data_IF_763658953959
#
_entry.id   IF_763658953959
#
_cell.length_a   1.000
_cell.length_b   1.000
_cell.length_c   1.000
_cell.angle_alpha   90.00
_cell.angle_beta   90.00
_cell.angle_gamma   90.00
#
_symmetry.space_group_name_H-M   'P 1'
#
loop_
_entity.id
_entity.type
_entity.pdbx_description
1 polymer ?
#
# COMPACT_ATOMS: atom_id res chain seq x y z
N UNK A 1 -5.52 24.19 0.13
CA UNK A 1 -4.63 24.19 0.92
C UNK A 1 -4.09 22.99 1.54
N UNK A 2 -2.99 22.70 2.08
CA UNK A 2 -2.65 21.24 2.22
C UNK A 2 -2.37 21.46 3.51
N UNK A 3 -2.49 20.51 4.70
CA UNK A 3 -2.57 20.95 5.73
C UNK A 3 -1.39 19.81 6.14
N UNK A 4 -0.24 20.64 6.76
CA UNK A 4 0.87 20.16 7.55
C UNK A 4 0.77 19.72 8.81
N UNK A 5 0.99 18.70 9.78
CA UNK A 5 0.71 18.47 11.17
C UNK A 5 2.51 17.44 11.56
N UNK A 6 2.42 17.93 12.78
CA UNK A 6 3.57 16.98 13.42
C UNK A 6 2.86 16.24 14.11
N UNK A 7 3.53 15.00 14.37
CA UNK A 7 3.23 13.42 14.65
C UNK A 7 4.75 13.53 15.42
N UNK A 8 4.56 13.81 17.16
CA UNK A 8 5.31 13.65 17.94
C UNK A 8 5.48 12.04 18.60
N UNK A 9 6.49 11.39 18.95
CA UNK A 9 6.53 10.50 19.97
C UNK A 9 7.33 10.56 21.31
N UNK A 10 7.51 10.35 22.51
CA UNK A 10 8.59 9.71 23.63
C UNK A 10 8.97 8.61 24.04
N UNK A 11 10.18 8.88 24.30
CA UNK A 11 10.35 7.18 25.50
C UNK A 11 11.01 8.10 26.62
N UNK A 12 10.93 7.71 27.57
CA UNK A 12 11.80 7.48 28.68
C UNK A 12 12.49 6.01 29.48
N UNK A 13 13.62 6.49 29.74
CA UNK A 13 14.08 5.44 30.69
C UNK A 13 14.62 6.39 32.38
N UNK A 14 14.59 5.05 33.33
CA UNK A 14 15.28 5.83 34.98
C UNK A 14 16.53 5.59 34.82
N UNK A 15 17.63 6.01 35.54
CA UNK A 15 18.37 6.37 35.93
C UNK A 15 18.68 4.60 36.18
N UNK A 16 17.98 4.12 37.22
CA UNK A 16 18.12 2.54 37.06
C UNK A 16 18.33 2.04 35.90
N UNK A 17 17.19 1.63 35.12
CA UNK A 17 17.58 1.56 33.62
C UNK A 17 18.88 1.57 33.14
N UNK A 18 19.38 2.22 32.87
CA UNK A 18 20.57 3.01 32.67
C UNK A 18 21.56 2.06 32.88
N UNK A 19 22.08 2.09 34.62
CA UNK A 19 22.74 1.51 35.17
C UNK A 19 22.32 -0.09 34.90
N UNK A 20 21.17 -0.58 34.77
CA UNK A 20 20.96 -1.84 34.53
C UNK A 20 21.89 -2.16 33.04
N UNK A 21 21.33 -1.41 32.15
CA UNK A 21 21.84 -1.48 30.70
C UNK A 21 23.48 -1.68 30.53
N UNK A 22 24.02 -0.52 31.12
CA UNK A 22 25.71 -0.65 31.46
C UNK A 22 25.94 -1.63 32.06
N UNK A 23 25.66 -2.56 32.88
CA UNK A 23 26.26 -3.86 33.28
C UNK A 23 25.49 -5.22 32.45
N UNK A 24 24.71 -5.19 31.39
CA UNK A 24 24.36 -5.93 30.58
C UNK A 24 24.99 -5.41 29.45
N UNK A 25 26.02 -4.17 29.15
CA UNK A 25 26.47 -4.16 28.00
C UNK A 25 25.59 -3.61 26.69
N UNK A 26 24.31 -3.55 27.11
CA UNK A 26 23.47 -2.98 26.21
C UNK A 26 22.82 -1.94 25.95
N UNK A 27 23.29 -0.96 24.73
CA UNK A 27 22.52 0.13 24.70
C UNK A 27 21.27 0.66 24.66
N UNK A 28 20.51 0.78 25.63
CA UNK A 28 18.94 0.44 25.30
C UNK A 28 18.41 2.11 25.20
N UNK A 29 18.94 3.28 24.90
CA UNK A 29 18.76 4.77 24.14
C UNK A 29 18.55 3.91 22.60
N UNK A 30 19.86 3.66 21.95
CA UNK A 30 19.28 2.65 20.59
C UNK A 30 18.83 2.40 20.23
N UNK A 31 18.26 1.36 21.08
CA UNK A 31 16.90 0.21 21.17
C UNK A 31 15.44 0.90 21.05
N UNK A 32 15.63 2.17 22.33
CA UNK A 32 14.17 2.68 22.79
C UNK A 32 13.72 3.37 21.05
N UNK A 33 15.34 4.31 20.65
CA UNK A 33 14.82 5.16 19.76
C UNK A 33 14.61 4.67 18.22
N UNK A 34 14.82 3.30 18.41
CA UNK A 34 14.26 2.57 17.15
C UNK A 34 13.44 2.28 17.05
N UNK A 35 12.46 1.28 18.20
CA UNK A 35 11.83 1.60 18.43
C UNK A 35 10.54 3.17 18.28
N UNK A 36 10.90 3.80 18.88
CA UNK A 36 10.40 5.34 18.62
C UNK A 36 10.05 5.27 17.04
N UNK A 37 11.24 5.68 16.34
CA UNK A 37 11.05 5.78 15.07
C UNK A 37 10.26 4.82 14.13
N UNK A 38 10.15 3.72 14.29
CA UNK A 38 9.06 2.32 13.72
C UNK A 38 7.74 2.84 14.12
N UNK A 39 7.52 3.33 15.13
CA UNK A 39 6.45 3.66 15.41
C UNK A 39 5.83 4.69 14.48
N UNK A 40 6.68 5.66 14.43
CA UNK A 40 6.28 7.35 13.68
C UNK A 40 6.33 6.68 12.29
N UNK A 41 7.31 5.59 11.92
CA UNK A 41 7.06 5.08 10.55
C UNK A 41 6.08 4.42 9.60
N UNK A 42 5.30 3.87 11.03
CA UNK A 42 4.03 2.92 10.92
C UNK A 42 2.70 4.09 10.84
N UNK A 43 3.06 5.21 11.51
CA UNK A 43 1.98 5.87 11.47
C UNK A 43 1.78 6.46 10.27
N UNK A 44 3.13 6.87 9.73
CA UNK A 44 3.23 7.64 8.10
C UNK A 44 2.61 6.70 7.33
N UNK A 45 3.40 4.87 7.45
CA UNK A 45 2.61 4.17 6.18
C UNK A 45 1.09 4.62 6.30
N UNK A 46 0.63 4.44 7.39
CA UNK A 46 -0.90 4.31 7.88
C UNK A 46 -1.65 5.66 7.12
N UNK A 47 -1.01 6.76 7.47
CA UNK A 47 -1.36 8.19 6.65
C UNK A 47 -1.28 8.34 5.24
N UNK A 48 -0.04 7.89 4.66
CA UNK A 48 0.34 7.71 3.27
C UNK A 48 -0.96 6.71 2.87
N UNK A 49 -1.65 5.35 3.43
CA UNK A 49 -2.56 4.95 2.80
C UNK A 49 -4.19 5.01 3.05
N UNK A 50 -4.07 5.31 4.30
CA UNK A 50 -6.01 5.54 4.39
C UNK A 50 -6.15 6.97 4.70
N UNK A 51 -4.82 7.61 5.30
CA UNK A 51 -4.68 8.98 5.66
C UNK A 51 -5.59 9.08 6.92
N UNK A 52 -6.12 10.10 7.40
CA UNK A 52 -6.80 10.70 8.84
C UNK A 52 -6.75 11.85 9.71
N UNK A 53 -7.69 12.17 10.07
CA UNK A 53 -8.16 13.31 10.29
C UNK A 53 -7.90 14.14 8.93
N UNK A 54 -7.26 15.48 8.71
CA UNK A 54 -7.25 16.04 7.52
C UNK A 54 -6.50 15.79 6.40
N UNK A 55 -5.59 14.48 6.64
CA UNK A 55 -4.98 13.88 5.40
C UNK A 55 -5.48 12.72 4.78
N UNK A 56 -5.15 12.89 3.08
CA UNK A 56 -5.27 12.05 2.23
C UNK A 56 -4.45 11.29 2.18
N UNK A 57 -5.04 10.09 2.20
CA UNK A 57 -4.06 8.48 1.74
C UNK A 57 -4.46 8.53 0.08
N UNK A 58 -3.45 7.54 -0.27
CA UNK A 58 -3.05 7.36 -1.58
C UNK A 58 -4.89 6.42 -1.83
N UNK A 59 -5.28 5.37 -0.61
CA UNK A 59 -6.40 4.44 -1.33
C UNK A 59 -7.42 5.04 -1.05
N UNK A 60 -7.71 6.50 -0.55
CA UNK A 60 -8.69 7.15 -0.10
C UNK A 60 -9.25 8.49 -0.60
N UNK A 61 -8.43 8.26 -1.91
CA UNK A 61 -8.09 9.83 -2.53
C UNK A 61 -9.72 9.95 -2.92
N UNK A 62 -10.04 11.29 -2.39
CA UNK A 62 -11.24 11.84 -3.45
C UNK A 62 -11.10 11.86 -5.02
N UNK A 63 -10.29 12.23 -5.22
CA UNK A 63 -9.93 12.42 -6.91
C UNK A 63 -9.12 11.35 -6.96
N UNK A 64 -9.72 10.14 -6.95
CA UNK A 64 -9.47 9.09 -7.82
C UNK A 64 -10.92 8.67 -8.14
N UNK A 65 -10.66 8.20 -9.15
CA UNK A 65 -11.73 7.21 -9.69
C UNK A 65 -11.73 5.75 -9.89
N UNK A 66 -13.18 5.29 -9.57
CA UNK A 66 -13.73 4.36 -9.66
C UNK A 66 -13.59 3.15 -11.20
N UNK A 67 -13.00 2.04 -11.27
CA UNK A 67 -13.11 0.89 -12.05
C UNK A 67 -13.73 -0.15 -11.20
N UNK A 68 -15.18 -0.18 -12.33
CA UNK A 68 -16.09 -2.08 -11.65
C UNK A 68 -15.02 -2.93 -12.98
N UNK A 69 -15.04 -3.70 -11.94
CA UNK A 69 -14.20 -4.89 -12.40
C UNK A 69 -15.16 -5.93 -13.00
N UNK A 70 -14.93 -6.52 -14.13
CA UNK A 70 -15.58 -7.09 -14.89
C UNK A 70 -16.34 -8.51 -14.27
N UNK A 71 -17.58 -9.32 -14.38
CA UNK A 71 -18.54 -10.13 -13.68
C UNK A 71 -17.68 -11.59 -14.35
N UNK A 72 -17.47 -12.26 -13.25
CA UNK A 72 -16.64 -13.48 -13.67
C UNK A 72 -17.33 -13.92 -13.99
N UNK A 73 -16.59 -15.64 -14.44
CA UNK A 73 -17.68 -17.17 -15.12
C UNK A 73 -18.34 -17.13 -14.04
N UNK A 74 -17.49 -17.70 -12.86
CA UNK A 74 -18.06 -18.01 -11.52
C UNK A 74 -19.51 -17.24 -10.81
N UNK A 75 -19.32 -15.84 -11.61
CA UNK A 75 -20.05 -15.09 -10.97
C UNK A 75 -19.55 -13.79 -9.81
N UNK A 76 -20.03 -12.97 -9.30
CA UNK A 76 -19.66 -11.85 -8.79
C UNK A 76 -18.56 -11.00 -9.80
N UNK A 77 -17.75 -9.69 -9.32
CA UNK A 77 -16.41 -9.37 -9.41
C UNK A 77 -15.52 -9.53 -8.83
N UNK A 78 -15.52 -10.47 -8.15
CA UNK A 78 -14.20 -10.55 -7.29
C UNK A 78 -13.27 -11.71 -7.96
N UNK A 79 -11.88 -11.56 -7.07
CA UNK A 79 -10.83 -12.58 -7.90
C UNK A 79 -10.94 -14.15 -6.48
N UNK A 80 -11.43 -13.57 -5.51
CA UNK A 80 -11.39 -14.44 -4.27
C UNK A 80 -12.67 -13.99 -3.62
N UNK A 81 -13.35 -15.42 -2.92
CA UNK A 81 -14.40 -15.48 -2.23
C UNK A 81 -13.65 -15.25 -0.91
N UNK A 82 -14.50 -14.38 0.22
CA UNK A 82 -14.28 -14.44 1.88
C UNK A 82 -15.28 -15.74 2.41
N UNK A 83 -14.08 -16.76 2.81
CA UNK A 83 -14.69 -17.58 3.12
C UNK A 83 -13.45 -18.48 3.98
N UNK A 84 -13.83 -19.26 5.01
CA UNK A 84 -12.27 -19.64 5.89
C UNK A 84 -11.84 -20.92 4.96
N UNK A 85 -12.12 -20.73 3.81
CA UNK A 85 -11.30 -21.07 2.90
C UNK A 85 -11.16 -20.20 1.55
N UNK A 86 -9.92 -20.10 1.29
CA UNK A 86 -9.93 -19.13 -0.05
C UNK A 86 -10.81 -19.78 -1.29
N UNK A 87 -11.43 -19.55 -2.16
CA UNK A 87 -12.09 -20.00 -3.18
C UNK A 87 -11.54 -19.16 -4.30
N UNK A 88 -11.10 -19.37 -5.24
CA UNK A 88 -10.91 -18.39 -6.45
C UNK A 88 -11.73 -18.31 -7.21
N UNK A 89 -12.94 -17.49 -7.11
CA UNK A 89 -13.49 -16.88 -8.19
C UNK A 89 -13.34 -16.74 -9.78
N UNK A 90 -12.33 -16.10 -9.90
CA UNK A 90 -11.79 -15.91 -11.02
C UNK A 90 -10.44 -16.76 -11.60
N UNK A 91 -10.67 -16.93 -12.79
CA UNK A 91 -9.86 -17.68 -13.96
C UNK A 91 -8.41 -16.73 -13.84
N UNK A 92 -7.35 -17.45 -14.15
CA UNK A 92 -6.05 -16.74 -14.34
C UNK A 92 -6.43 -15.78 -15.38
N UNK A 93 -6.86 -16.08 -16.25
CA UNK A 93 -7.25 -15.22 -17.83
C UNK A 93 -8.15 -14.21 -17.53
N UNK A 94 -8.98 -13.91 -16.92
CA UNK A 94 -10.04 -13.26 -16.40
C UNK A 94 -9.45 -11.85 -15.13
N UNK A 95 -7.91 -12.90 -14.82
CA UNK A 95 -7.32 -11.74 -13.41
C UNK A 95 -6.54 -10.64 -14.35
N UNK A 96 -5.73 -11.77 -15.50
CA UNK A 96 -5.17 -10.48 -16.01
C UNK A 96 -5.62 -9.56 -16.89
N UNK A 97 -7.40 -10.04 -17.91
CA UNK A 97 -7.37 -9.43 -18.53
C UNK A 97 -8.02 -7.78 -17.29
N UNK A 98 -8.68 -7.72 -16.72
CA UNK A 98 -9.02 -7.04 -15.33
C UNK A 98 -7.51 -6.34 -14.96
N UNK A 99 -6.25 -6.47 -14.53
CA UNK A 99 -5.09 -5.58 -14.56
C UNK A 99 -5.49 -4.76 -15.91
N UNK A 100 -5.29 -5.82 -17.22
CA UNK A 100 -4.98 -4.82 -18.60
C UNK A 100 -6.21 -3.90 -19.08
N UNK A 101 -7.47 -4.01 -18.60
CA UNK A 101 -8.54 -3.24 -18.88
C UNK A 101 -8.55 -1.81 -17.55
N UNK A 102 -8.02 -1.69 -16.39
CA UNK A 102 -7.47 -1.04 -15.79
C UNK A 102 -6.90 -0.08 -16.22
N UNK A 103 -5.46 -0.35 -16.74
CA UNK A 103 -4.58 -0.11 -16.85
C UNK A 103 -4.96 0.96 -18.39
N UNK A 104 -5.33 0.05 -19.13
CA UNK A 104 -5.79 0.78 -20.24
C UNK A 104 -6.74 1.98 -20.40
N UNK A 105 -7.72 1.85 -19.41
CA UNK A 105 -8.53 2.69 -19.08
C UNK A 105 -7.89 4.20 -18.36
N UNK A 106 -6.80 3.99 -17.61
CA UNK A 106 -5.65 4.44 -17.31
C UNK A 106 -4.89 5.57 -18.38
N UNK A 107 -4.76 4.80 -19.40
CA UNK A 107 -3.79 5.35 -20.56
C UNK A 107 -4.55 5.98 -21.13
N UNK A 108 -5.92 5.72 -21.25
CA UNK A 108 -7.45 6.21 -22.32
C UNK A 108 -7.72 7.62 -21.99
N UNK A 109 -7.91 7.43 -20.35
CA UNK A 109 -8.14 8.74 -19.97
C UNK A 109 -7.17 9.95 -19.31
N UNK A 110 -5.85 9.71 -19.47
CA UNK A 110 -4.83 10.54 -19.46
C UNK A 110 -4.07 10.74 -21.07
N UNK A 111 -5.30 10.22 -22.00
CA UNK A 111 -4.65 10.89 -23.74
C UNK A 111 -3.09 10.24 -23.52
N UNK A 112 -2.66 9.22 -23.21
CA UNK A 112 -1.90 8.59 -23.61
C UNK A 112 -0.10 9.41 -23.12
N UNK A 113 -0.37 10.17 -21.78
CA UNK A 113 0.42 10.95 -20.86
C UNK A 113 1.71 9.93 -20.24
N UNK A 114 0.83 9.34 -19.98
CA UNK A 114 2.01 7.95 -19.28
C UNK A 114 2.20 7.06 -19.96
N UNK A 115 3.06 6.35 -20.21
CA UNK A 115 3.37 5.28 -20.69
C UNK A 115 3.33 3.71 -20.24
N UNK A 116 3.47 4.11 -18.36
CA UNK A 116 3.53 2.91 -17.46
C UNK A 116 3.24 3.43 -16.10
N UNK A 117 2.70 1.89 -15.44
CA UNK A 117 1.41 1.96 -14.22
C UNK A 117 2.14 1.08 -13.47
N UNK A 118 2.19 1.63 -12.09
CA UNK A 118 2.31 0.70 -11.05
C UNK A 118 0.74 0.04 -10.61
N UNK A 119 0.88 -1.54 -10.28
CA UNK A 119 -0.41 -2.01 -9.94
C UNK A 119 -0.17 -2.09 -8.39
N UNK A 120 -1.07 -1.62 -7.19
CA UNK A 120 -0.67 -2.17 -5.79
C UNK A 120 -2.45 -3.03 -5.49
N UNK A 121 -1.99 -4.09 -4.31
CA UNK A 121 -2.74 -4.62 -4.61
C UNK A 121 -2.43 -5.34 -2.73
N UNK A 122 -3.73 -5.55 -2.64
CA UNK A 122 -4.06 -5.97 -0.99
C UNK A 122 -2.94 -7.72 -1.11
N UNK A 123 -3.22 -8.25 0.06
CA UNK A 123 -2.39 -9.78 0.95
C UNK A 123 -3.12 -10.70 -0.02
N UNK A 124 -4.56 -10.64 -0.02
CA UNK A 124 -5.06 -11.53 -1.13
C UNK A 124 -5.16 -11.67 -2.32
N UNK A 125 -4.83 -10.17 -2.94
CA UNK A 125 -4.60 -9.88 -4.16
C UNK A 125 -3.55 -10.43 -4.71
N UNK A 126 -2.50 -10.81 -4.13
CA UNK A 126 -1.12 -11.08 -3.99
C UNK A 126 -0.94 -12.65 -4.07
N UNK A 127 -2.29 -13.02 -2.94
CA UNK A 127 -2.58 -14.77 -3.12
C UNK A 127 -2.96 -15.02 -4.41
N UNK A 128 -3.84 -14.63 -5.00
CA UNK A 128 -4.53 -14.58 -6.32
C UNK A 128 -3.31 -14.45 -7.13
N UNK A 129 -2.39 -13.67 -7.30
CA UNK A 129 -1.45 -13.35 -8.70
C UNK A 129 0.02 -14.25 -8.37
N UNK A 130 -0.06 -15.08 -7.17
CA UNK A 130 0.94 -15.72 -6.94
C UNK A 130 0.41 -17.28 -7.42
N UNK A 131 -0.37 -17.46 -7.78
CA UNK A 131 -1.42 -18.75 -8.87
C UNK A 131 -0.42 -19.13 -10.20
N UNK A 132 0.21 -20.18 -10.59
CA UNK A 132 0.53 -20.24 -12.26
C UNK A 132 -0.30 -20.22 -12.81
N UNK A 133 -0.09 -19.77 -13.82
CA UNK A 133 -1.06 -18.86 -15.06
C UNK A 133 -1.28 -20.21 -15.56
N UNK A 134 -2.54 -20.58 -15.80
CA UNK A 134 -3.10 -21.74 -16.75
C UNK A 134 -3.98 -20.97 -17.83
N UNK A 135 -4.37 -21.80 -18.95
CA UNK A 135 -4.70 -21.94 -19.74
C UNK A 135 -5.48 -22.90 -20.52
N UNK A 136 -6.61 -23.06 -21.32
CA UNK A 136 -7.14 -24.29 -21.78
C UNK A 136 -6.49 -24.51 -23.32
N UNK A 137 -6.25 -25.34 -23.86
CA UNK A 137 -6.25 -25.97 -25.11
C UNK A 137 -6.41 -26.86 -25.71
N UNK A 138 -7.71 -26.48 -26.24
CA UNK A 138 -9.02 -27.57 -26.29
C UNK A 138 -9.16 -28.06 -24.83
N UNK A 139 -9.39 -29.14 -25.04
CA UNK A 139 -9.88 -29.70 -23.68
C UNK A 139 -8.74 -30.03 -22.52
N UNK A 140 -7.80 -29.75 -22.57
CA UNK A 140 -6.52 -29.90 -21.66
C UNK A 140 -6.33 -28.57 -21.46
N UNK A 141 -5.89 -28.61 -20.13
CA UNK A 141 -5.49 -27.68 -19.05
C UNK A 141 -4.05 -27.58 -19.01
N UNK A 142 -3.52 -26.44 -19.39
CA UNK A 142 -1.63 -26.26 -19.66
C UNK A 142 -1.67 -25.27 -18.45
N UNK A 143 -0.70 -25.67 -17.75
CA UNK A 143 -0.05 -25.17 -16.54
C UNK A 143 1.48 -24.96 -16.77
N UNK A 144 1.64 -23.14 -16.50
CA UNK A 144 2.65 -22.43 -16.83
C UNK A 144 3.97 -22.51 -15.79
N UNK A 145 4.81 -22.13 -16.10
CA UNK A 145 6.08 -22.27 -14.93
C UNK A 145 5.84 -21.09 -14.70
N UNK A 146 4.95 -19.64 -14.71
CA UNK A 146 5.13 -18.31 -14.88
C UNK A 146 3.92 -18.20 -13.80
N UNK A 147 3.96 -17.57 -12.53
CA UNK A 147 2.69 -16.83 -11.97
C UNK A 147 1.84 -16.14 -12.75
N UNK A 148 0.42 -15.93 -12.30
CA UNK A 148 -0.29 -15.09 -12.92
C UNK A 148 0.37 -13.26 -13.06
N UNK A 149 1.09 -13.00 -12.47
CA UNK A 149 1.63 -11.63 -12.04
C UNK A 149 3.14 -11.78 -12.77
N UNK A 150 4.16 -12.54 -12.87
CA UNK A 150 4.64 -12.53 -14.07
C UNK A 150 4.49 -12.93 -15.49
N UNK A 151 3.49 -13.25 -15.73
CA UNK A 151 2.26 -13.25 -16.88
C UNK A 151 1.62 -11.85 -17.26
N UNK A 152 1.27 -11.34 -16.29
CA UNK A 152 0.90 -10.05 -16.39
C UNK A 152 1.91 -8.82 -16.65
N UNK A 153 2.93 -8.87 -16.21
CA UNK A 153 3.69 -8.10 -16.23
C UNK A 153 4.76 -8.55 -17.72
N UNK A 154 4.52 -9.24 -18.42
CA UNK A 154 5.39 -9.90 -19.79
C UNK A 154 4.52 -9.25 -20.43
N UNK A 155 3.23 -9.61 -20.34
CA UNK A 155 1.82 -9.61 -21.71
C UNK A 155 1.04 -7.96 -21.35
N UNK A 156 1.18 -7.56 -20.69
CA UNK A 156 1.03 -5.94 -20.19
C UNK A 156 1.93 -5.14 -20.92
N UNK A 157 1.86 -4.14 -21.58
CA UNK A 157 3.58 -3.63 -21.74
C UNK A 157 3.33 -2.62 -20.66
N UNK A 158 2.21 -1.99 -20.76
CA UNK A 158 2.24 -0.88 -19.88
C UNK A 158 2.57 -0.97 -17.75
N UNK A 159 2.04 -2.02 -17.80
CA UNK A 159 1.99 -2.36 -16.39
C UNK A 159 3.79 -2.66 -16.22
N UNK A 160 4.17 -1.46 -15.24
CA UNK A 160 5.73 -1.85 -14.78
C UNK A 160 5.98 -2.80 -13.74
N UNK A 161 5.13 -2.17 -12.60
CA UNK A 161 5.17 -2.91 -11.53
C UNK A 161 4.28 -3.56 -10.38
N UNK A 162 4.08 -4.75 -9.93
CA UNK A 162 2.74 -5.17 -9.07
C UNK A 162 3.89 -5.18 -7.44
N UNK A 163 3.32 -4.57 -6.68
CA UNK A 163 3.31 -4.14 -5.18
C UNK A 163 2.69 -4.73 -4.06
N UNK A 164 2.49 -5.01 -3.32
CA UNK A 164 1.81 -5.60 -2.06
C UNK A 164 1.57 -4.58 -1.44
N UNK A 165 0.59 -4.43 -0.77
CA UNK A 165 0.56 -3.48 0.47
C UNK A 165 -0.71 -3.66 1.13
N UNK A 166 -0.22 -3.99 2.44
CA UNK A 166 -1.21 -4.72 3.43
C UNK A 166 -2.18 -3.83 4.12
N UNK A 167 -2.48 -2.57 3.65
CA UNK A 167 -3.20 -1.31 3.78
C UNK A 167 -4.27 -1.72 3.05
N UNK A 168 -4.06 -2.20 1.49
CA UNK A 168 -5.42 -2.34 0.91
C UNK A 168 -6.55 -3.01 1.30
N UNK A 169 -5.81 -4.15 2.07
CA UNK A 169 -7.26 -5.30 1.84
C UNK A 169 -8.11 -4.74 2.98
N UNK A 170 -8.60 -3.46 3.50
CA UNK A 170 -9.53 -3.28 4.31
C UNK A 170 -9.95 -1.62 3.12
N UNK A 171 -9.34 -1.32 2.05
CA UNK A 171 -8.99 0.08 1.95
C UNK A 171 -10.39 -0.10 1.10
N UNK A 172 -11.02 -0.28 0.83
CA UNK A 172 -12.11 -0.45 -0.30
C UNK A 172 -13.42 -0.44 0.40
N UNK A 173 -14.31 0.02 -0.74
CA UNK A 173 -16.34 0.27 0.17
C UNK A 173 -16.64 -0.84 0.98
N UNK A 174 -16.89 -0.84 1.85
CA UNK A 174 -17.62 -2.68 2.66
C UNK A 174 -16.65 -2.43 3.55
N UNK A 175 -15.26 -2.48 3.41
CA UNK A 175 -13.62 -3.52 4.58
C UNK A 175 -13.55 -4.25 2.99
N UNK A 176 -13.70 -4.34 1.75
CA UNK A 176 -13.11 -5.16 1.16
C UNK A 176 -11.90 -4.57 0.73
N UNK A 177 -11.01 -5.53 -0.22
CA UNK A 177 -10.24 -5.20 -0.58
C UNK A 177 -9.75 -4.38 -1.68
N UNK A 178 -9.08 -3.23 -1.90
CA UNK A 178 -8.88 -2.16 -3.09
C UNK A 178 -7.79 -2.29 -4.11
N UNK A 179 -7.80 -2.72 -5.16
CA UNK A 179 -6.92 -2.43 -6.38
C UNK A 179 -6.47 -1.04 -6.58
N UNK A 180 -5.37 -0.39 -6.34
CA UNK A 180 -5.42 0.57 -6.91
C UNK A 180 -3.61 1.20 -8.54
N UNK A 181 -4.46 1.33 -8.87
CA UNK A 181 -3.04 1.60 -10.16
C UNK A 181 -3.31 2.89 -10.69
N UNK A 182 -1.66 3.56 -10.68
CA UNK A 182 -1.22 5.13 -10.90
C UNK A 182 0.05 4.92 -11.43
N UNK A 183 0.24 5.99 -12.31
CA UNK A 183 1.89 5.77 -13.04
C UNK A 183 2.43 6.88 -11.54
N UNK A 184 4.15 5.82 -11.31
CA UNK A 184 4.81 6.01 -10.80
C UNK A 184 5.84 7.55 -10.76
N UNK A 185 4.84 8.72 -10.60
CA UNK A 185 5.16 9.85 -11.61
C UNK A 185 5.22 10.80 -10.19
N UNK A 186 6.19 12.22 -9.94
CA UNK A 186 6.04 13.09 -9.05
C UNK A 186 5.20 14.19 -9.37
N UNK A 187 5.33 14.25 -10.67
CA UNK A 187 3.79 15.35 -11.28
C UNK A 187 2.48 14.62 -10.97
N UNK A 188 2.08 13.65 -10.97
CA UNK A 188 0.91 12.80 -10.46
C UNK A 188 0.27 13.02 -9.45
N UNK A 189 1.52 11.84 -8.36
CA UNK A 189 1.02 12.17 -6.98
C UNK A 189 2.54 11.93 -5.86
N UNK A 190 2.60 12.88 -5.31
CA UNK A 190 3.89 12.71 -4.46
C UNK A 190 3.06 12.06 -2.20
N UNK A 191 4.37 11.39 -2.09
CA UNK A 191 3.79 11.36 -0.79
C UNK A 191 4.63 13.02 0.35
N UNK A 192 3.81 13.69 0.68
CA UNK A 192 4.87 15.00 1.50
C UNK A 192 5.37 14.52 2.89
N UNK A 193 6.85 14.89 3.02
CA UNK A 193 7.63 14.21 4.27
C UNK A 193 7.99 15.81 4.02
N UNK A 194 7.92 16.94 4.73
CA UNK A 194 8.43 17.96 5.35
C UNK A 194 9.14 18.17 6.20
N UNK A 195 8.97 17.29 7.44
CA UNK A 195 10.81 17.12 8.11
C UNK A 195 10.44 15.53 8.21
N UNK A 196 11.72 14.84 8.39
CA UNK A 196 11.67 13.16 8.52
C UNK A 196 11.88 13.33 9.67
N UNK A 197 12.26 11.64 10.68
CA UNK A 197 12.58 11.38 11.77
C UNK A 197 13.49 12.18 12.55
N UNK A 198 13.17 13.52 13.99
CA UNK A 198 14.21 14.07 14.67
C UNK A 198 13.95 13.77 16.09
N UNK A 199 15.04 13.64 16.50
CA UNK A 199 14.92 13.06 17.62
C UNK A 199 15.90 14.54 18.68
N UNK A 200 15.19 14.89 19.85
CA UNK A 200 15.88 15.95 20.73
C UNK A 200 16.90 15.66 21.54
N UNK A 201 17.36 16.16 22.42
CA UNK A 201 18.36 15.68 23.24
C UNK A 201 17.60 15.21 24.15
N UNK A 202 18.27 14.38 24.92
CA UNK A 202 17.08 13.92 26.11
C UNK A 202 17.37 15.03 27.48
N UNK A 203 16.42 14.64 28.32
CA UNK A 203 16.17 15.80 29.16
C UNK A 203 15.61 15.55 30.37
N UNK A 204 16.31 15.84 31.42
CA UNK A 204 16.28 15.58 32.46
C UNK A 204 14.72 15.69 33.32
N UNK A 205 13.89 14.89 33.73
CA UNK A 205 12.72 15.10 34.16
C UNK A 205 12.89 14.12 35.72
N UNK A 206 12.91 14.88 36.91
CA UNK A 206 12.89 13.66 38.17
C UNK A 206 14.36 12.92 38.07
N UNK A 207 13.60 11.53 38.33
CA UNK A 207 15.05 10.55 38.22
C UNK A 207 14.62 9.96 36.95
N UNK A 208 14.27 10.22 35.77
CA UNK A 208 14.02 9.61 34.46
C UNK A 208 14.21 10.82 33.15
N UNK A 209 14.70 10.22 32.17
CA UNK A 209 15.52 10.68 31.13
C UNK A 209 14.35 10.53 30.44
N UNK A 210 14.15 11.85 29.56
CA UNK A 210 12.63 11.98 28.74
C UNK A 210 13.37 12.26 27.49
N UNK A 211 13.20 11.66 26.01
CA UNK A 211 13.81 11.92 24.87
C UNK A 211 12.21 12.37 23.77
N UNK A 212 12.11 13.66 23.29
CA UNK A 212 11.20 13.91 22.42
C UNK A 212 11.65 13.21 21.25
N UNK A 213 10.57 12.68 19.94
CA UNK A 213 11.02 12.76 18.84
C UNK A 213 9.53 13.28 18.27
N UNK A 214 10.11 13.71 16.89
CA UNK A 214 8.90 14.17 16.10
C UNK A 214 9.20 13.96 14.17
N UNK A 215 8.27 13.67 13.97
CA UNK A 215 8.15 13.59 12.10
C UNK A 215 7.06 15.26 11.98
N UNK A 216 7.37 15.50 10.59
CA UNK A 216 6.06 16.43 9.96
C UNK A 216 5.38 15.53 9.10
N UNK A 217 4.15 15.05 8.41
CA UNK A 217 3.36 15.04 7.31
C UNK A 217 2.38 15.63 6.58
N UNK A 218 2.57 15.94 5.35
CA UNK A 218 1.36 16.28 4.59
C UNK A 218 0.59 15.43 3.65
N UNK A 219 0.33 14.54 4.46
CA UNK A 219 -0.20 12.99 3.35
C UNK A 219 -0.13 13.23 1.68
N UNK A 220 -0.99 12.18 1.35
CA UNK A 220 -0.58 12.01 -0.43
C UNK A 220 -1.13 13.43 -0.90
N UNK A 221 -0.91 13.64 -1.88
CA UNK A 221 -1.17 14.98 -2.94
C UNK A 221 -1.42 13.85 -4.48
N UNK A 222 -2.06 14.60 -5.03
CA UNK A 222 -2.44 13.43 -6.29
C UNK A 222 -2.64 14.99 -7.16
N UNK A 223 -1.89 14.95 -8.07
CA UNK A 223 -2.14 16.46 -9.08
C UNK A 223 -2.69 16.48 -10.68
N UNK A 224 -2.51 14.77 -10.66
CA UNK A 224 -3.64 14.07 -11.97
C UNK A 224 -4.61 13.50 -11.58
N UNK A 225 -5.50 13.37 -11.15
CA UNK A 225 -7.08 13.03 -11.02
C UNK A 225 -7.19 12.16 -12.09
N UNK A 226 -7.24 11.99 -13.38
CA UNK A 226 -7.54 11.14 -14.42
C UNK A 226 -6.73 9.99 -14.32
N UNK A 227 -5.00 10.06 -13.42
CA UNK A 227 -4.52 8.95 -13.63
C UNK A 227 -4.40 7.76 -12.38
N UNK A 228 -5.37 8.50 -11.41
CA UNK A 228 -5.54 7.06 -9.94
C UNK A 228 -6.93 6.93 -10.43
N UNK A 229 -7.07 5.24 -10.40
CA UNK A 229 -7.77 4.48 -10.42
C UNK A 229 -7.93 3.27 -9.51
N UNK A 230 -9.22 3.01 -8.76
CA UNK A 230 -9.31 1.93 -7.68
C UNK A 230 -10.40 1.28 -8.48
N UNK A 231 -10.00 0.06 -8.01
CA UNK A 231 -11.00 -1.23 -8.57
C UNK A 231 -10.89 -1.68 -6.59
N UNK A 232 -12.42 -2.11 -6.04
CA UNK A 232 -12.30 -2.56 -5.24
C UNK A 232 -13.41 -4.37 -5.35
N UNK A 233 -12.77 -4.84 -4.48
CA UNK A 233 -13.43 -6.45 -4.78
C UNK A 233 -12.77 -7.19 -5.12
N UNK A 234 -10.97 -6.90 -5.31
CA UNK A 234 -10.27 -8.14 -5.56
C UNK A 234 -11.07 -9.14 -4.51
N UNK A 235 -11.45 -8.97 -3.70
CA UNK A 235 -12.10 -9.77 -2.31
C UNK A 235 -13.79 -9.78 -1.81
N UNK A 236 -14.09 -10.49 -1.71
CA UNK A 236 -15.39 -10.02 -1.12
C UNK A 236 -15.48 -10.59 0.40
#
# INVERSE_FOLDING_TARGET
SEVIRSIGDKYLYSVEDLRASQLMQVSLDVEKAKIARKVIERKFDQVCATGGGPFKGLLNHPAANAFTLATKTAGGTHWLNAGPTFTFNATPAEIVQDIRAMCENAKVQTNSLYESFDLVVGTKGEIALSRPYTYLNGTQVVVTDQSIGQYALKTIPFLRSISTWNRCDTAGSGGVERIAVYPRDPEVLEARVPLDFEQFAPQLSGMSFVTHCHAKFGGVIVRQAKALWYADGSQL
#
